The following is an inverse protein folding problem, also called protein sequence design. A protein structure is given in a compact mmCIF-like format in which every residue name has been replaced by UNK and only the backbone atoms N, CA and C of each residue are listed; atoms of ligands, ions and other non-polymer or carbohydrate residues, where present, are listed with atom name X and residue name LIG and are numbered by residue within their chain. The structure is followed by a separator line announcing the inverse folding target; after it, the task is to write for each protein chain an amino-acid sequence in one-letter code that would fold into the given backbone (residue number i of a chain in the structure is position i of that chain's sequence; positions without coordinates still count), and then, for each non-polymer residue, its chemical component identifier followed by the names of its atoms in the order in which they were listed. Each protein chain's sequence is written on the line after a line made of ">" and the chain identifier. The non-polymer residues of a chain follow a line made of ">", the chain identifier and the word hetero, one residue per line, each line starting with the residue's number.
data_IF_314456190866
#
_entry.id   IF_314456190866
#
_cell.length_a   1.000
_cell.length_b   1.000
_cell.length_c   1.000
_cell.angle_alpha   90.00
_cell.angle_beta   90.00
_cell.angle_gamma   90.00
#
_symmetry.space_group_name_H-M   'P 1'
#
loop_
_entity.id
_entity.type
_entity.pdbx_description
1 polymer ?
#
# COMPACT_ATOMS: atom_id res chain seq x y z
N UNK A 1 -13.76 -19.39 -4.77
CA UNK A 1 -13.16 -18.21 -4.18
C UNK A 1 -11.86 -18.19 -3.68
N UNK A 2 -11.43 -17.12 -4.02
CA UNK A 2 -9.66 -16.97 -2.98
C UNK A 2 -9.87 -16.74 -1.56
N UNK A 3 -9.51 -17.53 -1.04
CA UNK A 3 -9.29 -17.21 0.25
C UNK A 3 -9.44 -16.09 0.74
N UNK A 4 -9.89 -15.63 2.49
CA UNK A 4 -9.33 -14.09 2.47
C UNK A 4 -8.13 -13.67 2.31
N UNK A 5 -7.74 -12.23 2.22
CA UNK A 5 -6.09 -12.03 2.40
C UNK A 5 -5.44 -10.98 3.33
N UNK A 6 -4.21 -11.87 3.76
CA UNK A 6 -4.19 -10.80 4.83
C UNK A 6 -4.00 -9.62 4.43
N UNK A 7 -4.01 -8.77 5.64
CA UNK A 7 -3.68 -6.87 5.28
C UNK A 7 -2.65 -6.23 4.88
N UNK A 8 -3.03 -5.58 3.90
CA UNK A 8 -1.55 -5.06 3.18
C UNK A 8 -0.78 -4.10 4.45
N UNK A 9 0.31 -3.94 4.08
CA UNK A 9 1.03 -2.68 5.07
C UNK A 9 1.20 -1.54 4.79
N UNK A 10 0.96 -0.57 5.43
CA UNK A 10 1.01 1.27 5.15
C UNK A 10 1.80 1.67 5.53
N UNK A 11 2.75 2.03 4.39
CA UNK A 11 3.68 2.84 4.74
C UNK A 11 3.64 4.03 4.48
N UNK A 12 4.12 4.75 5.55
CA UNK A 12 4.48 6.66 5.64
C UNK A 12 5.95 7.36 5.34
N UNK A 13 6.21 7.13 3.73
CA UNK A 13 7.65 7.73 3.53
C UNK A 13 8.00 9.30 3.65
N UNK A 14 6.76 9.74 3.60
CA UNK A 14 6.61 11.38 3.90
C UNK A 14 6.40 11.98 5.20
N UNK A 15 6.87 13.23 5.37
CA UNK A 15 6.19 13.97 6.54
C UNK A 15 5.10 14.55 6.19
N UNK A 16 3.92 13.50 7.12
CA UNK A 16 2.58 13.57 7.20
C UNK A 16 1.93 13.42 8.91
N UNK A 17 0.87 14.70 9.01
CA UNK A 17 0.37 14.80 10.12
C UNK A 17 -0.44 13.30 10.46
N UNK A 18 -0.36 12.93 11.70
CA UNK A 18 -1.75 12.44 12.55
C UNK A 18 -3.32 12.47 11.55
N UNK A 19 -3.45 13.88 11.73
CA UNK A 19 -5.23 14.14 10.96
C UNK A 19 -4.96 13.28 9.49
N UNK A 20 -4.12 13.77 8.55
CA UNK A 20 -4.09 13.55 7.48
C UNK A 20 -4.13 11.47 7.05
N UNK A 21 -3.57 10.91 8.19
CA UNK A 21 -3.05 9.60 7.98
C UNK A 21 -4.45 9.09 8.85
N UNK A 22 -5.13 9.44 9.94
CA UNK A 22 -6.71 8.96 10.08
C UNK A 22 -7.77 9.54 8.84
N UNK A 23 -7.90 10.46 8.88
CA UNK A 23 -8.57 10.67 7.78
C UNK A 23 -9.43 9.82 6.35
N UNK A 24 -7.13 9.35 6.27
CA UNK A 24 -6.90 8.10 4.83
C UNK A 24 -6.96 7.29 5.23
N UNK A 25 -7.38 6.30 6.09
CA UNK A 25 -7.09 5.22 6.71
C UNK A 25 -9.20 5.05 6.81
N UNK A 26 -9.89 6.20 7.27
CA UNK A 26 -11.08 6.32 7.67
C UNK A 26 -11.64 6.05 6.11
N UNK A 27 -11.36 6.98 5.26
CA UNK A 27 -11.64 6.98 3.72
C UNK A 27 -11.70 5.80 3.21
N UNK A 28 -10.64 5.34 3.44
CA UNK A 28 -10.15 3.84 2.82
C UNK A 28 -11.60 2.80 3.15
N UNK A 29 -11.51 2.73 4.54
CA UNK A 29 -12.62 1.89 5.03
C UNK A 29 -13.83 1.99 4.27
N UNK A 30 -13.98 3.20 4.57
CA UNK A 30 -15.77 3.45 4.10
C UNK A 30 -15.68 3.28 2.67
N UNK A 31 -14.61 3.87 2.29
CA UNK A 31 -14.66 3.44 0.58
C UNK A 31 -14.70 1.83 -0.07
N UNK A 32 -14.56 0.80 0.86
CA UNK A 32 -14.35 -0.52 0.92
C UNK A 32 -15.97 -0.65 1.62
N UNK A 33 -17.14 -0.28 1.62
CA UNK A 33 -18.31 -0.38 2.34
C UNK A 33 -18.45 -0.17 3.71
N UNK A 34 -17.47 -0.66 3.89
CA UNK A 34 -17.06 -0.15 5.36
C UNK A 34 -16.76 -2.12 6.08
N UNK A 35 -16.71 -2.50 4.98
CA UNK A 35 -16.44 -4.28 5.02
C UNK A 35 -14.89 -4.54 6.03
N UNK A 36 -13.88 -3.70 5.62
CA UNK A 36 -13.24 -4.46 6.81
C UNK A 36 -12.06 -3.36 6.65
N UNK A 37 -10.68 -3.21 7.86
CA UNK A 37 -10.06 -2.39 7.72
C UNK A 37 -8.59 -3.82 7.40
N UNK A 38 -8.12 -3.02 5.92
CA UNK A 38 -7.31 -4.06 5.27
C UNK A 38 -5.81 -3.58 5.38
N UNK A 39 -5.50 -2.23 5.73
CA UNK A 39 -4.31 -1.17 5.81
C UNK A 39 -4.18 -1.46 7.28
N UNK A 40 -2.44 -1.93 7.26
CA UNK A 40 -1.92 -1.89 8.97
C UNK A 40 -1.54 -0.66 8.51
N UNK A 41 -1.05 0.19 9.22
CA UNK A 41 -0.02 1.46 9.45
C UNK A 41 0.87 0.82 10.22
N UNK A 42 2.05 1.02 9.05
CA UNK A 42 3.35 -0.16 9.42
C UNK A 42 4.03 0.97 11.20
N UNK A 43 4.82 0.02 11.46
CA UNK A 43 5.62 0.27 12.54
C UNK A 43 7.15 -0.26 12.36
N UNK A 44 8.36 -0.01 12.87
CA UNK A 44 9.58 -0.56 12.68
C UNK A 44 9.58 -1.98 13.45
N UNK A 45 8.51 -2.49 14.04
CA UNK A 45 8.35 -3.38 14.85
C UNK A 45 7.41 -4.42 14.76
N UNK A 46 7.77 -5.74 14.10
CA UNK A 46 6.99 -6.98 14.26
C UNK A 46 6.17 -7.10 14.97
N UNK A 47 6.42 -6.97 16.31
CA UNK A 47 5.69 -7.20 17.57
C UNK A 47 3.99 -6.52 17.40
N UNK A 48 3.85 -5.22 16.93
CA UNK A 48 2.98 -4.57 16.65
C UNK A 48 1.82 -4.96 15.88
N UNK A 49 2.48 -5.64 14.58
CA UNK A 49 2.14 -6.12 13.12
C UNK A 49 1.14 -7.06 13.77
N UNK A 50 -0.30 -7.01 12.52
CA UNK A 50 -1.27 -8.61 12.47
C UNK A 50 -0.80 -9.86 12.63
N UNK A 51 -1.22 -10.53 13.43
CA UNK A 51 -0.31 -12.10 13.77
C UNK A 51 -1.18 -12.93 12.92
N UNK A 52 -0.84 -13.88 12.86
CA UNK A 52 -1.97 -15.04 11.98
C UNK A 52 -2.47 -15.77 13.18
N UNK A 53 -4.24 -15.52 12.76
CA UNK A 53 -5.38 -16.21 13.53
C UNK A 53 -5.23 -17.48 12.62
N UNK A 54 -5.96 -18.71 13.97
CA UNK A 54 -6.76 -19.61 13.19
C UNK A 54 -7.85 -19.67 12.82
N UNK A 55 -8.20 -19.99 11.42
CA UNK A 55 -9.59 -19.45 10.72
C UNK A 55 -9.89 -18.00 10.30
N UNK A 56 -9.01 -17.10 10.54
CA UNK A 56 -9.09 -15.43 9.96
C UNK A 56 -8.24 -14.90 9.82
N UNK A 57 -8.37 -13.80 9.31
CA UNK A 57 -7.03 -13.01 8.70
C UNK A 57 -7.56 -11.69 9.99
N UNK A 58 -6.48 -11.13 10.90
CA UNK A 58 -6.72 -10.14 11.62
C UNK A 58 -7.07 -8.99 11.31
N UNK A 59 -7.77 -7.97 11.29
CA UNK A 59 -7.47 -6.36 10.66
C UNK A 59 -5.90 -5.76 10.73
N UNK A 60 -6.14 -4.97 9.71
CA UNK A 60 -5.24 -3.09 10.10
C UNK A 60 -5.34 -2.61 10.87
N UNK A 61 -5.00 -1.37 10.91
CA UNK A 61 -5.15 -0.21 11.63
C UNK A 61 -6.55 0.26 11.89
N UNK A 62 -6.71 0.40 13.15
CA UNK A 62 -8.24 1.40 12.88
C UNK A 62 -7.69 2.38 13.38
N UNK A 63 -8.43 3.67 12.54
CA UNK A 63 -8.12 5.37 13.49
C UNK A 63 -9.20 4.97 14.32
N UNK A 64 -9.04 6.25 15.78
CA UNK A 64 -7.58 7.04 15.29
C UNK A 64 -6.27 6.59 16.05
N UNK A 65 -5.20 6.65 15.25
CA UNK A 65 -4.27 6.21 15.77
C UNK A 65 -3.22 6.95 16.64
N UNK A 66 -2.17 6.78 17.59
CA UNK A 66 -2.02 7.71 18.30
C UNK A 66 -1.74 8.91 17.81
N UNK A 67 -1.88 10.43 18.53
CA UNK A 67 -1.12 11.73 18.61
C UNK A 67 0.15 11.75 18.43
N UNK A 68 0.64 11.45 18.40
CA UNK A 68 2.41 11.04 19.04
C UNK A 68 2.85 10.03 17.72
N UNK A 69 2.44 9.51 17.15
CA UNK A 69 2.78 8.70 16.07
C UNK A 69 3.63 9.25 14.90
N UNK A 70 4.95 8.89 15.17
CA UNK A 70 5.75 9.25 14.14
C UNK A 70 6.13 7.93 12.76
N UNK A 71 5.88 8.16 11.37
CA UNK A 71 6.50 6.81 10.98
C UNK A 71 7.61 6.91 11.02
N UNK A 72 8.44 5.30 11.29
CA UNK A 72 9.85 5.14 11.08
C UNK A 72 10.51 5.06 9.70
N UNK A 73 9.07 4.90 8.92
CA UNK A 73 9.85 4.68 7.22
C UNK A 73 9.75 6.32 6.52
N UNK A 74 9.87 7.13 7.09
CA UNK A 74 10.32 8.98 6.39
C UNK A 74 10.98 8.77 6.22
N UNK A 75 11.67 9.22 4.82
CA UNK A 75 12.61 9.17 3.91
C UNK A 75 13.14 7.95 3.48
N UNK A 76 12.50 7.09 3.66
CA UNK A 76 12.66 5.53 3.46
C UNK A 76 12.36 5.46 1.72
N UNK A 77 12.95 4.65 0.98
CA UNK A 77 12.23 4.43 -0.32
C UNK A 77 11.50 2.98 -0.16
N UNK A 78 10.23 3.04 -1.57
CA UNK A 78 9.79 1.62 -1.52
C UNK A 78 10.61 0.20 -1.15
N UNK A 79 11.86 0.37 -1.98
CA UNK A 79 12.22 -0.71 -1.78
C UNK A 79 12.68 -1.14 -0.29
N UNK A 80 13.17 -0.46 0.29
CA UNK A 80 13.52 -0.19 2.10
C UNK A 80 11.99 -0.78 2.81
N UNK A 81 10.87 0.06 2.08
CA UNK A 81 9.20 -0.60 3.12
C UNK A 81 9.65 -1.95 2.40
N UNK A 82 9.79 -2.44 0.76
CA UNK A 82 9.45 -4.00 0.60
C UNK A 82 10.57 -5.10 1.43
N UNK A 83 11.77 -4.63 1.55
CA UNK A 83 12.44 -5.36 2.06
C UNK A 83 12.41 -5.47 3.72
N UNK A 84 11.96 -4.70 4.63
CA UNK A 84 11.03 -4.73 5.51
C UNK A 84 9.83 -5.95 5.44
N UNK A 85 9.60 -5.48 4.55
CA UNK A 85 8.05 -6.95 4.04
C UNK A 85 8.70 -7.92 4.06
N UNK A 86 9.69 -8.05 3.29
CA UNK A 86 10.01 -9.65 3.09
C UNK A 86 10.70 -10.20 4.20
N UNK A 87 11.50 -9.53 4.93
CA UNK A 87 12.10 -9.48 6.25
C UNK A 87 10.95 -10.49 7.96
N UNK A 88 9.70 -10.07 7.30
CA UNK A 88 8.76 -10.09 8.31
C UNK A 88 8.95 -11.37 9.08
N UNK A 89 8.59 -11.81 10.20
CA UNK A 89 8.50 -13.50 10.69
C UNK A 89 7.47 -13.81 9.78
N UNK A 90 7.51 -15.16 10.13
CA UNK A 90 6.47 -16.21 9.47
C UNK A 90 5.03 -15.91 10.46
N UNK A 91 4.88 -15.62 11.09
CA UNK A 91 3.94 -15.65 12.47
C UNK A 91 3.56 -14.05 11.87
N UNK A 92 3.65 -13.21 11.40
CA UNK A 92 2.91 -11.97 10.93
C UNK A 92 2.35 -11.99 9.84
N UNK A 93 0.95 -11.48 9.64
CA UNK A 93 -0.02 -11.53 8.73
C UNK A 93 -0.21 -10.47 8.03
N UNK A 94 0.91 -10.22 6.91
CA UNK A 94 0.98 -9.65 6.14
C UNK A 94 0.80 -9.96 4.94
N UNK A 95 0.08 -9.50 3.99
CA UNK A 95 0.60 -9.25 2.77
C UNK A 95 1.98 -9.21 2.16
N UNK A 96 2.88 -10.13 1.84
CA UNK A 96 4.19 -9.63 1.27
C UNK A 96 4.35 -9.32 -0.26
N UNK A 97 3.52 -9.99 -1.41
CA UNK A 97 3.61 -9.41 -2.90
C UNK A 97 3.37 -8.02 -3.16
N UNK A 98 2.21 -6.95 -1.63
CA UNK A 98 1.28 -5.84 -1.90
C UNK A 98 1.26 -5.33 -0.96
N UNK A 99 1.99 -3.51 -1.26
CA UNK A 99 1.66 -3.03 -0.01
C UNK A 99 1.18 -1.54 -0.55
N UNK A 100 0.82 -0.51 0.70
CA UNK A 100 0.22 0.66 0.11
C UNK A 100 1.35 1.43 0.76
N UNK A 101 1.51 2.96 0.51
CA UNK A 101 2.46 3.70 0.62
C UNK A 101 1.69 4.62 0.87
N UNK A 102 2.14 5.70 1.55
CA UNK A 102 2.05 7.61 1.39
C UNK A 102 3.41 8.06 0.86
N UNK A 103 3.36 9.10 -0.25
CA UNK A 103 4.49 10.07 -0.36
C UNK A 103 4.38 11.08 -0.37
N UNK A 104 5.22 11.89 -0.21
CA UNK A 104 5.48 13.52 -0.86
C UNK A 104 3.88 14.13 -1.70
N UNK A 105 3.44 13.27 -2.55
CA UNK A 105 2.57 14.08 -3.00
C UNK A 105 1.23 13.21 -3.37
N UNK A 106 1.19 12.19 -1.80
CA UNK A 106 0.13 11.67 -1.34
C UNK A 106 -0.87 12.99 -1.08
N UNK A 107 -0.27 13.79 -0.34
CA UNK A 107 -1.53 14.83 0.56
C UNK A 107 -2.47 15.31 -0.57
N UNK A 108 -1.29 16.35 -1.57
CA UNK A 108 -1.65 17.23 -2.56
C UNK A 108 -2.20 16.61 -3.56
N UNK A 109 -2.56 15.15 -3.87
CA UNK A 109 -2.81 14.62 -5.23
C UNK A 109 -4.15 13.90 -4.62
N UNK A 110 -4.44 13.74 -3.21
CA UNK A 110 -5.27 12.84 -2.45
C UNK A 110 -5.39 11.44 -2.72
N UNK A 111 -4.06 11.07 -2.64
CA UNK A 111 -3.91 9.01 -3.40
C UNK A 111 -3.23 8.52 -2.50
N UNK A 112 -3.48 7.40 -2.68
CA UNK A 112 -2.39 6.42 -1.91
C UNK A 112 -1.88 5.74 -2.75
N UNK A 113 -0.72 5.04 -2.70
CA UNK A 113 -0.03 4.32 -3.54
C UNK A 113 -0.20 3.01 -3.46
N UNK A 114 -0.63 2.35 -4.25
CA UNK A 114 -0.52 0.90 -4.36
C UNK A 114 0.59 0.28 -5.27
N UNK A 115 1.03 -0.83 -4.50
CA UNK A 115 2.72 -1.23 -4.71
C UNK A 115 2.66 -2.83 -4.55
N UNK A 116 3.59 -3.11 -5.49
CA UNK A 116 3.55 -4.56 -6.18
C UNK A 116 5.09 -4.93 -5.66
N UNK A 117 5.58 -5.67 -5.15
CA UNK A 117 6.85 -6.04 -5.21
C UNK A 117 7.48 -7.09 -6.23
N UNK A 118 8.45 -6.88 -6.92
CA UNK A 118 9.04 -7.51 -7.70
C UNK A 118 10.44 -8.17 -7.37
N UNK A 119 10.85 -9.15 -8.14
CA UNK A 119 11.61 -10.00 -7.69
C UNK A 119 11.70 -10.65 -6.22
N UNK A 120 11.47 -12.22 -6.41
CA UNK A 120 11.36 -12.90 -5.45
C UNK A 120 12.19 -13.59 -5.07
N UNK A 121 12.92 -13.20 -3.40
CA UNK A 121 13.81 -13.94 -3.12
C UNK A 121 15.10 -13.76 -2.94
N UNK A 122 15.79 -12.91 -3.56
CA UNK A 122 17.30 -11.62 -3.45
C UNK A 122 16.92 -10.76 -3.11
N UNK A 123 17.13 -10.61 -1.77
CA UNK A 123 17.33 -9.57 -0.84
C UNK A 123 18.32 -7.97 -1.39
N UNK A 124 18.55 -8.73 -2.69
CA UNK A 124 19.83 -7.83 -2.89
C UNK A 124 19.07 -7.30 -4.20
N UNK A 125 17.87 -7.84 -4.87
CA UNK A 125 17.37 -7.42 -6.07
C UNK A 125 15.78 -6.68 -6.11
N UNK A 126 15.44 -6.49 -5.04
CA UNK A 126 13.94 -6.06 -4.66
C UNK A 126 13.62 -4.82 -5.20
N UNK A 127 12.60 -5.06 -6.49
CA UNK A 127 11.82 -3.87 -7.37
C UNK A 127 11.04 -3.60 -6.55
N UNK A 128 10.17 -2.54 -6.42
CA UNK A 128 8.77 -2.31 -6.59
C UNK A 128 7.93 -1.72 -7.94
N UNK A 129 7.01 -1.95 -7.91
CA UNK A 129 6.10 -1.09 -8.91
C UNK A 129 4.95 -0.68 -8.00
N UNK A 130 4.72 0.57 -8.67
CA UNK A 130 3.37 1.29 -7.81
C UNK A 130 2.80 2.53 -8.57
N UNK A 131 1.66 2.66 -8.38
CA UNK A 131 1.10 3.47 -9.21
C UNK A 131 -0.13 4.24 -7.78
N UNK A 132 -0.57 5.70 -7.94
CA UNK A 132 -1.41 6.29 -6.88
C UNK A 132 -2.59 5.78 -7.46
N UNK A 133 -3.57 5.92 -6.49
CA UNK A 133 -5.25 5.61 -6.36
C UNK A 133 -5.74 6.88 -5.82
N UNK A 134 -6.93 6.99 -5.72
CA UNK A 134 -7.57 7.95 -4.70
C UNK A 134 -7.78 7.13 -3.68
N UNK A 135 -7.58 8.11 -2.29
CA UNK A 135 -7.47 7.34 -0.76
C UNK A 135 -8.90 6.81 -0.81
N UNK A 136 -9.68 7.35 -1.07
CA UNK A 136 -11.46 6.57 -0.70
C UNK A 136 -11.44 4.84 -1.58
N UNK A 137 -10.83 4.92 -2.75
CA UNK A 137 -10.73 3.56 -3.66
C UNK A 137 -9.05 2.51 -2.99
N UNK A 138 -8.73 3.14 -2.24
CA UNK A 138 -7.17 2.12 -2.47
C UNK A 138 -7.33 0.72 -2.04
N UNK A 139 -8.44 0.15 -0.99
CA UNK A 139 -8.63 -0.90 -0.68
C UNK A 139 -9.14 -1.63 -1.76
N UNK A 140 -10.53 -1.11 -2.48
CA UNK A 140 -10.94 -1.88 -3.83
C UNK A 140 -9.93 -1.71 -4.36
N UNK A 141 -9.49 -0.83 -5.22
CA UNK A 141 -7.84 -1.27 -6.43
C UNK A 141 -6.96 -2.28 -6.14
N UNK A 142 -6.78 -1.80 -4.69
CA UNK A 142 -6.03 -3.32 -3.56
C UNK A 142 -6.46 -4.67 -4.34
N UNK A 143 -7.87 -4.98 -3.73
CA UNK A 143 -8.75 -6.28 -3.40
C UNK A 143 -8.77 -6.94 -5.41
N UNK A 144 -9.00 -5.46 -6.06
CA UNK A 144 -9.18 -5.22 -7.77
C UNK A 144 -7.66 -6.04 -8.63
N UNK A 145 -7.04 -5.30 -8.36
CA UNK A 145 -5.58 -5.19 -9.03
C UNK A 145 -4.65 -6.47 -8.47
N UNK A 146 -4.57 -7.27 -8.08
CA UNK A 146 -3.88 -8.16 -8.10
C UNK A 146 -3.94 -8.92 -8.84
N UNK A 147 -2.13 -9.69 -9.26
CA UNK A 147 -1.45 -10.35 -10.09
C UNK A 147 -1.72 -9.68 -11.46
N UNK A 148 -2.47 -10.51 -12.10
CA UNK A 148 -2.14 -9.71 -13.89
C UNK A 148 -3.17 -8.36 -14.08
N UNK A 149 -3.98 -8.21 -13.23
CA UNK A 149 -5.00 -7.02 -13.03
C UNK A 149 -3.77 -6.00 -12.64
N UNK A 150 -2.89 -6.22 -12.15
CA UNK A 150 -2.01 -4.83 -11.78
C UNK A 150 -1.22 -4.02 -13.23
N UNK A 151 -0.98 -4.58 -13.70
CA UNK A 151 -0.25 -5.02 -15.22
C UNK A 151 -1.46 -3.39 -16.05
N UNK A 152 -2.30 -4.36 -16.31
CA UNK A 152 -3.57 -3.31 -16.82
C UNK A 152 -3.99 -1.86 -16.01
N UNK A 153 -3.81 -2.00 -14.63
CA UNK A 153 -4.46 -0.58 -13.61
C UNK A 153 -3.03 0.06 -13.94
N UNK A 154 -2.15 -0.35 -13.50
CA UNK A 154 -0.77 0.46 -13.87
C UNK A 154 -0.72 1.10 -15.83
N UNK A 155 -1.02 0.23 -16.75
CA UNK A 155 -0.82 0.63 -18.31
C UNK A 155 -1.98 1.90 -17.85
N UNK A 156 -3.32 1.40 -17.41
CA UNK A 156 -4.20 2.35 -17.51
C UNK A 156 -4.37 3.76 -16.88
N UNK A 157 -3.88 3.59 -15.66
CA UNK A 157 -2.76 4.95 -14.72
C UNK A 157 -2.27 5.36 -15.67
N UNK A 158 -1.29 5.68 -16.60
CA UNK A 158 -0.08 5.90 -17.45
C UNK A 158 -0.45 6.76 -18.34
N UNK A 159 -1.45 5.26 -19.33
CA UNK A 159 -2.01 6.29 -20.48
C UNK A 159 -3.40 7.74 -19.97
N UNK A 160 -3.96 7.28 -18.82
CA UNK A 160 -4.76 8.45 -18.33
C UNK A 160 -4.04 9.64 -18.51
N UNK A 161 -3.07 9.48 -17.25
CA UNK A 161 -1.50 10.37 -17.02
C UNK A 161 -1.42 11.19 -18.27
N UNK A 162 -1.01 10.19 -19.50
CA UNK A 162 -0.59 10.75 -20.85
C UNK A 162 -1.94 11.62 -21.40
N UNK A 163 -3.20 11.08 -21.48
CA UNK A 163 -4.16 11.53 -22.14
C UNK A 163 -4.66 12.95 -21.34
N UNK A 164 -4.35 13.22 -20.40
CA UNK A 164 -4.88 14.30 -19.44
C UNK A 164 -3.98 15.19 -19.18
N UNK A 165 -2.76 14.89 -19.41
CA UNK A 165 -1.34 15.58 -19.74
C UNK A 165 -0.68 15.80 -18.14
N UNK A 166 -1.10 15.38 -17.05
CA UNK A 166 -0.71 14.81 -16.36
C UNK A 166 0.63 14.41 -15.60
N UNK A 167 1.37 14.47 -14.65
CA UNK A 167 2.79 13.98 -14.32
C UNK A 167 2.32 12.48 -14.34
N UNK A 168 2.82 11.42 -14.38
CA UNK A 168 3.02 9.88 -14.07
C UNK A 168 3.65 10.00 -12.70
N UNK A 169 3.32 9.61 -11.76
CA UNK A 169 3.53 9.37 -10.50
C UNK A 169 3.82 7.54 -10.44
N UNK A 170 3.91 6.42 -11.34
CA UNK A 170 3.86 5.67 -11.18
C UNK A 170 5.31 5.31 -11.31
N UNK A 171 5.97 3.66 -11.15
CA UNK A 171 6.53 3.49 -11.17
C UNK A 171 6.38 2.00 -11.91
N UNK A 172 7.18 1.61 -13.15
CA UNK A 172 7.08 0.15 -13.40
C UNK A 172 7.35 0.58 -14.98
N UNK A 173 6.81 -0.51 -15.81
CA UNK A 173 7.56 -0.77 -17.14
C UNK A 173 6.20 0.53 -17.80
N UNK A 174 6.89 1.21 -18.64
CA UNK A 174 6.03 2.59 -18.86
C UNK A 174 5.21 2.16 -20.53
N UNK A 175 4.09 2.90 -20.48
CA UNK A 175 3.16 2.38 -21.32
C UNK A 175 3.64 3.13 -22.83
N UNK A 176 3.62 1.90 -23.58
CA UNK A 176 3.98 2.21 -24.74
C UNK A 176 2.69 2.21 -25.96
N UNK A 177 2.71 3.99 -26.72
CA UNK A 177 1.33 3.60 -27.06
C UNK A 177 1.78 2.86 -28.80
N UNK A 178 1.13 1.72 -29.00
CA UNK A 178 1.01 0.55 -29.96
C UNK A 178 0.38 1.51 -31.63
#
# INVERSE_FOLDING_TARGET
>A
MAGPIPPFAFFVTAEVDGEFLNDALTRAYKGNFEAAWEQYLATDNYQDAPRRVKNAYPEGTKAPIPANFSSPFVGKTLEDCAKWLQEAPDDVALNREYFTAVDNSSREDDTIQICRVIGKGELGNIQVECFPVPTAESTIQMSTSLGVKFDEALQRYQRNRMRDGKPDRSKGVPYKKG
#
